data_IF_385611122683
#
_entry.id   IF_385611122683
#
_cell.length_a   1.000
_cell.length_b   1.000
_cell.length_c   1.000
_cell.angle_alpha   90.00
_cell.angle_beta   90.00
_cell.angle_gamma   90.00
#
_symmetry.space_group_name_H-M   'P 1'
#
loop_
_entity.id
_entity.type
_entity.pdbx_description
1 polymer ?
#
# COMPACT_ATOMS: atom_id res chain seq x y z
N UNK A 1 22.76 16.91 7.49
CA UNK A 1 23.01 15.23 6.77
C UNK A 1 21.93 14.65 6.92
N UNK A 2 21.12 14.47 5.96
CA UNK A 2 20.02 14.20 5.85
C UNK A 2 20.24 12.15 5.33
N UNK A 3 20.16 11.33 6.25
CA UNK A 3 20.38 10.52 5.77
C UNK A 3 19.51 9.11 5.02
N UNK A 4 20.03 9.63 3.30
CA UNK A 4 18.94 8.75 2.67
C UNK A 4 19.43 7.47 3.16
N UNK A 5 18.04 6.79 4.11
CA UNK A 5 17.89 5.62 4.27
C UNK A 5 17.48 4.90 2.97
N UNK A 6 18.67 4.21 2.60
CA UNK A 6 18.85 2.53 1.52
C UNK A 6 17.73 1.98 2.59
N UNK A 7 16.41 1.60 1.81
CA UNK A 7 15.15 0.88 2.55
C UNK A 7 15.99 -0.31 1.97
N UNK A 8 16.24 -1.26 2.70
CA UNK A 8 16.82 -2.78 2.14
C UNK A 8 15.87 -3.40 1.62
N UNK A 9 15.87 -3.55 0.42
CA UNK A 9 14.69 -3.78 -0.52
C UNK A 9 13.97 -4.73 0.02
N UNK A 10 14.75 -5.89 0.52
CA UNK A 10 13.70 -7.52 0.63
C UNK A 10 12.41 -6.95 2.01
N UNK A 11 12.63 -5.40 2.65
CA UNK A 11 11.78 -5.77 3.64
C UNK A 11 10.49 -5.27 3.45
N UNK A 12 10.66 -4.52 2.03
CA UNK A 12 9.03 -4.06 1.38
C UNK A 12 8.30 -5.18 1.03
N UNK A 13 8.65 -6.55 0.74
CA UNK A 13 8.09 -7.52 -0.18
C UNK A 13 6.61 -8.22 1.12
N UNK A 14 5.77 -8.04 0.36
CA UNK A 14 4.38 -8.53 1.42
C UNK A 14 3.47 -7.41 2.12
N UNK A 15 4.10 -5.83 2.09
CA UNK A 15 3.58 -4.74 2.63
C UNK A 15 2.48 -4.15 1.75
N UNK A 16 1.66 -3.39 2.21
CA UNK A 16 1.19 -2.63 1.57
C UNK A 16 1.00 -1.13 0.76
N UNK A 17 0.57 -1.06 -0.48
CA UNK A 17 0.69 0.50 -0.89
C UNK A 17 -0.85 0.61 -1.26
N UNK A 18 -0.79 1.86 -0.41
CA UNK A 18 -2.34 2.75 -0.40
C UNK A 18 -2.69 3.46 -1.38
N UNK A 19 -3.49 3.54 -2.36
CA UNK A 19 -4.16 5.29 -3.06
C UNK A 19 -5.21 5.56 -2.30
N UNK A 20 -5.47 6.84 -1.83
CA UNK A 20 -6.72 7.92 -0.82
C UNK A 20 -6.61 9.12 -1.85
N UNK A 21 -8.21 9.32 -2.10
CA UNK A 21 -8.66 10.48 -2.37
C UNK A 21 -9.24 11.17 -1.74
N UNK A 22 -8.76 12.49 -1.52
CA UNK A 22 -9.14 13.27 -0.13
C UNK A 22 -8.06 13.85 0.46
N UNK A 23 -8.38 15.04 1.70
CA UNK A 23 -8.15 15.17 2.60
C UNK A 23 -7.61 13.89 3.85
N UNK A 24 -6.82 14.44 4.75
CA UNK A 24 -6.75 13.12 5.74
C UNK A 24 -7.44 12.96 6.88
N UNK A 25 -8.86 13.84 7.12
CA UNK A 25 -9.89 13.35 7.72
C UNK A 25 -10.85 12.67 6.59
N UNK A 26 -11.21 12.62 5.27
CA UNK A 26 -11.86 12.26 4.60
C UNK A 26 -11.62 11.44 3.32
N UNK A 27 -10.30 10.84 3.59
CA UNK A 27 -9.60 10.49 2.54
C UNK A 27 -10.34 9.22 2.85
N UNK A 28 -10.76 8.83 1.25
CA UNK A 28 -11.52 7.16 1.39
C UNK A 28 -10.24 6.56 0.27
N UNK A 29 -10.11 5.34 0.64
CA UNK A 29 -9.23 4.17 -0.05
C UNK A 29 -9.63 3.78 -1.22
N UNK A 30 -8.95 4.29 -2.58
CA UNK A 30 -9.23 4.20 -3.85
C UNK A 30 -8.90 2.75 -4.39
N UNK A 31 -7.16 2.41 -3.97
CA UNK A 31 -6.80 1.18 -4.21
C UNK A 31 -6.03 0.72 -3.25
N UNK A 32 -6.06 -0.85 -3.35
CA UNK A 32 -4.96 -1.19 -2.18
C UNK A 32 -3.68 -1.80 -3.06
N UNK A 33 -2.81 -1.79 -3.02
CA UNK A 33 -1.33 -2.75 -3.61
C UNK A 33 -0.48 -3.50 -2.66
N UNK A 34 -0.19 -4.32 -3.24
CA UNK A 34 0.69 -5.24 -2.50
C UNK A 34 1.94 -5.34 -3.24
N UNK A 35 3.16 -5.10 -2.62
CA UNK A 35 4.35 -5.19 -2.94
C UNK A 35 4.69 -7.26 -3.67
N UNK A 36 4.71 -7.36 -4.29
CA UNK A 36 4.99 -8.26 -4.75
C UNK A 36 6.74 -8.79 -4.93
N UNK A 37 7.50 -7.96 -5.46
CA UNK A 37 9.07 -7.76 -5.31
C UNK A 37 9.38 -7.04 -5.97
N UNK A 38 10.76 -6.82 -4.68
CA UNK A 38 11.50 -5.80 -5.11
C UNK A 38 12.81 -6.64 -5.52
N UNK A 39 13.47 -5.48 -6.98
CA UNK A 39 14.78 -5.30 -7.00
C UNK A 39 15.09 -4.16 -7.26
N UNK A 40 17.27 -4.35 -7.63
CA UNK A 40 17.43 -3.40 -7.22
C UNK A 40 16.80 -1.45 -7.67
N UNK A 41 16.70 -1.61 -8.57
CA UNK A 41 16.31 -0.39 -8.85
C UNK A 41 14.52 -0.44 -8.75
N UNK A 42 14.02 -1.61 -8.77
CA UNK A 42 12.48 -1.24 -9.53
C UNK A 42 11.48 -1.73 -8.22
N UNK A 43 10.25 -1.68 -7.73
CA UNK A 43 9.35 -1.85 -6.79
C UNK A 43 8.19 -2.67 -8.14
N UNK A 44 7.54 -3.67 -7.74
CA UNK A 44 6.36 -4.09 -8.29
C UNK A 44 5.23 -4.48 -7.22
N UNK A 45 4.08 -3.50 -7.60
CA UNK A 45 3.32 -3.53 -6.61
C UNK A 45 2.12 -3.70 -7.44
N UNK A 46 1.12 -5.08 -6.66
CA UNK A 46 -0.28 -5.82 -7.29
C UNK A 46 -0.94 -4.67 -7.00
N UNK A 47 -2.08 -4.57 -7.83
CA UNK A 47 -3.11 -3.41 -7.15
C UNK A 47 -4.36 -4.39 -7.94
N UNK A 48 -4.25 -5.64 -8.06
CA UNK A 48 -5.44 -6.81 -8.25
C UNK A 48 -5.55 -6.50 -9.90
N UNK A 49 -5.77 -5.29 -10.33
CA UNK A 49 -5.92 -5.49 -11.87
C UNK A 49 -4.82 -5.12 -12.33
N UNK A 50 -3.59 -4.98 -12.03
CA UNK A 50 -2.38 -4.95 -12.91
C UNK A 50 -1.38 -4.81 -11.83
N UNK A 51 -0.18 -5.56 -12.05
CA UNK A 51 1.09 -4.98 -11.65
C UNK A 51 2.02 -3.91 -11.93
N UNK A 52 2.06 -2.91 -11.31
CA UNK A 52 2.72 -1.57 -11.84
C UNK A 52 4.05 -1.86 -11.44
N UNK A 53 5.13 -1.17 -12.05
CA UNK A 53 6.76 -1.47 -11.78
C UNK A 53 7.16 0.03 -11.29
N UNK A 54 7.29 0.25 -10.34
CA UNK A 54 8.02 1.67 -10.13
C UNK A 54 9.50 1.68 -9.91
N UNK A 55 10.46 3.31 -10.37
CA UNK A 55 11.23 2.97 -9.82
C UNK A 55 11.59 3.30 -8.16
N UNK A 56 12.91 2.76 -7.81
CA UNK A 56 12.81 3.09 -6.52
C UNK A 56 12.92 4.59 -5.86
N UNK A 57 13.56 4.80 -6.53
CA UNK A 57 13.85 6.57 -6.43
C UNK A 57 12.38 7.39 -6.54
N UNK A 58 11.37 6.68 -7.28
CA UNK A 58 10.23 7.55 -7.95
C UNK A 58 8.86 6.62 -6.97
N UNK A 59 9.51 6.05 -5.99
CA UNK A 59 8.34 5.42 -5.37
C UNK A 59 7.91 6.10 -3.91
N UNK A 60 6.87 6.71 -4.50
CA UNK A 60 6.23 7.43 -2.90
C UNK A 60 4.87 6.91 -1.69
N UNK A 61 5.04 5.65 -2.19
CA UNK A 61 4.17 4.79 -1.26
C UNK A 61 4.78 4.14 -0.27
N UNK A 62 4.12 4.69 1.02
CA UNK A 62 4.70 4.38 2.14
C UNK A 62 4.07 3.13 2.48
N UNK A 63 5.00 1.79 2.56
CA UNK A 63 4.40 0.32 2.75
C UNK A 63 4.71 0.30 4.39
N UNK A 64 3.22 -0.37 4.06
CA UNK A 64 2.33 -0.69 5.22
C UNK A 64 1.96 -2.20 5.92
N UNK A 65 2.11 -2.49 7.09
CA UNK A 65 2.00 -3.78 7.04
C UNK A 65 0.36 -4.03 7.59
N UNK A 66 0.19 -5.00 7.33
CA UNK A 66 -1.34 -5.58 7.88
C UNK A 66 -2.17 -4.57 8.76
N UNK A 67 -1.79 -4.68 9.85
CA UNK A 67 -2.28 -4.00 11.24
C UNK A 67 -2.13 -2.40 11.28
N UNK A 68 -1.32 -2.48 10.28
CA UNK A 68 -0.98 -0.75 10.17
C UNK A 68 -1.80 -0.30 9.27
N UNK A 69 -2.96 -0.57 8.10
CA UNK A 69 -3.53 -0.79 7.34
C UNK A 69 -4.81 -0.65 8.06
N UNK A 70 -5.23 -1.69 8.89
CA UNK A 70 -6.37 -1.77 9.62
C UNK A 70 -6.24 -0.42 11.09
N UNK A 71 -5.52 -0.39 11.02
CA UNK A 71 -5.53 0.58 12.59
C UNK A 71 -5.60 1.71 11.85
N UNK A 72 -4.91 2.65 10.52
CA UNK A 72 -4.84 3.74 10.17
C UNK A 72 -6.27 4.32 9.05
N UNK A 73 -6.84 3.05 8.63
CA UNK A 73 -8.01 3.22 7.73
C UNK A 73 -9.06 2.34 8.34
N UNK A 74 -10.42 2.68 8.77
CA UNK A 74 -11.06 2.16 8.78
C UNK A 74 -11.98 1.94 8.09
N UNK A 75 -13.16 1.05 8.17
CA UNK A 75 -14.32 -0.08 7.22
C UNK A 75 -14.88 1.27 6.10
N UNK A 76 -15.00 2.45 7.30
CA UNK A 76 -16.10 3.14 6.68
C UNK A 76 -15.33 4.18 5.22
N UNK A 77 -14.02 4.33 4.86
CA UNK A 77 -13.12 4.77 4.45
C UNK A 77 -12.86 3.63 2.94
N UNK A 78 -13.37 2.50 3.21
CA UNK A 78 -13.03 1.61 1.72
C UNK A 78 -14.70 2.14 1.21
N UNK A 79 -13.91 1.66 -0.42
CA UNK A 79 -15.29 1.43 -1.13
C UNK A 79 -15.87 -0.32 -1.01
N UNK A 80 -17.10 -0.47 -1.51
CA UNK A 80 -17.29 -2.20 -1.53
C UNK A 80 -15.69 -2.75 -2.74
N UNK A 81 -15.38 -1.88 -3.68
CA UNK A 81 -14.73 -2.77 -4.38
C UNK A 81 -13.35 -2.93 -3.77
N UNK A 82 -13.12 -1.85 -2.87
CA UNK A 82 -11.13 -1.76 -2.07
C UNK A 82 -11.72 -2.67 -0.72
N UNK A 83 -12.87 -2.32 -0.03
CA UNK A 83 -13.29 -3.44 0.39
C UNK A 83 -13.13 -4.76 0.50
N UNK A 84 -13.84 -4.90 -0.91
CA UNK A 84 -13.30 -7.01 -1.43
C UNK A 84 -11.90 -7.12 -1.26
N UNK A 85 -11.31 -6.10 -1.83
CA UNK A 85 -9.67 -6.65 -2.19
C UNK A 85 -9.19 -6.24 -0.98
N UNK A 86 -9.33 -5.41 -0.10
CA UNK A 86 -8.94 -5.60 1.31
C UNK A 86 -9.00 -7.26 2.10
N UNK A 87 -9.91 -7.59 2.13
CA UNK A 87 -10.35 -9.25 2.53
C UNK A 87 -9.80 -10.11 1.55
N UNK A 88 -9.61 -9.77 0.41
CA UNK A 88 -8.81 -10.68 -0.60
C UNK A 88 -7.42 -11.03 -0.40
N UNK A 89 -7.05 -10.05 -0.05
CA UNK A 89 -5.48 -9.43 0.48
C UNK A 89 -5.33 -10.08 2.14
N UNK A 90 -6.58 -10.39 3.28
CA UNK A 90 -6.54 -10.69 4.20
C UNK A 90 -6.31 -9.94 5.29
N UNK A 91 -6.43 -8.27 4.40
CA UNK A 91 -6.84 -7.64 5.71
C UNK A 91 -8.49 -7.27 6.11
N UNK A 92 -8.73 -7.06 7.50
CA UNK A 92 -9.88 -6.96 7.94
C UNK A 92 -9.99 -5.72 8.70
N UNK A 93 -10.35 -4.37 8.07
CA UNK A 93 -10.82 -3.29 8.59
C UNK A 93 -11.48 -2.90 9.47
N UNK A 94 -11.30 -2.46 10.45
CA UNK A 94 -12.31 -2.37 11.76
C UNK A 94 -13.09 -1.28 11.86
N UNK A 95 -14.61 -1.43 12.36
CA UNK A 95 -15.41 0.18 12.39
C UNK A 95 -16.16 0.23 10.54
#
# INVERSE_FOLDING_TARGET
MWTVVMVAGSYLVGKFCIKTFGSSETSVVMEIGVVKKVASRTIHVDWGKKTWVYQNKDFKFTALTKEEVEQKYRKRKFTDVTLQRAIELGIEPQG
#
